data_IF_356913977837
#
_entry.id   IF_356913977837
#
_cell.length_a   1.000
_cell.length_b   1.000
_cell.length_c   1.000
_cell.angle_alpha   90.00
_cell.angle_beta   90.00
_cell.angle_gamma   90.00
#
_symmetry.space_group_name_H-M   'P 1'
#
loop_
_entity.id
_entity.type
_entity.pdbx_description
1 polymer ?
#
# COMPACT_ATOMS: atom_id res chain seq x y z
N UNK A 1 52.68 -9.10 1.00
CA UNK A 1 51.36 -9.83 0.37
C UNK A 1 50.01 -9.85 1.14
N UNK A 2 50.34 -10.12 2.55
CA UNK A 2 49.83 -10.49 3.66
C UNK A 2 48.95 -8.74 3.98
N UNK A 3 49.59 -7.99 3.67
CA UNK A 3 48.55 -6.41 4.22
C UNK A 3 47.76 -6.55 3.11
N UNK A 4 47.57 -6.35 1.55
CA UNK A 4 47.01 -6.51 0.55
C UNK A 4 46.03 -7.25 0.97
N UNK A 5 46.20 -8.61 1.09
CA UNK A 5 45.07 -9.19 1.48
C UNK A 5 44.00 -9.23 2.77
N UNK A 6 44.04 -8.35 3.49
CA UNK A 6 44.10 -7.79 4.93
C UNK A 6 43.04 -6.57 4.65
N UNK A 7 43.90 -5.40 3.67
CA UNK A 7 42.81 -4.37 3.25
C UNK A 7 41.80 -4.65 2.12
N UNK A 8 42.05 -6.26 1.46
CA UNK A 8 40.69 -6.16 0.50
C UNK A 8 39.94 -7.07 1.10
N UNK A 9 40.18 -7.39 2.55
CA UNK A 9 39.05 -8.23 3.12
C UNK A 9 37.72 -7.19 3.95
N UNK A 10 38.90 -6.08 4.52
CA UNK A 10 38.38 -5.03 5.52
C UNK A 10 37.73 -4.01 4.46
N UNK A 11 38.28 -4.03 3.13
CA UNK A 11 37.25 -2.85 1.64
C UNK A 11 35.94 -4.01 1.77
N UNK A 12 35.85 -5.34 1.05
CA UNK A 12 34.89 -5.76 1.04
C UNK A 12 33.87 -5.94 1.70
N UNK A 13 34.42 -6.14 3.58
CA UNK A 13 33.49 -6.37 4.44
C UNK A 13 32.79 -4.83 4.63
N UNK A 14 33.73 -3.57 4.78
CA UNK A 14 32.92 -2.49 4.38
C UNK A 14 31.80 -2.32 3.70
N UNK A 15 32.29 -2.58 2.40
CA UNK A 15 31.57 -2.13 0.96
C UNK A 15 30.06 -3.74 1.67
N UNK A 16 30.23 -4.72 1.65
CA UNK A 16 29.10 -5.41 2.07
C UNK A 16 28.06 -4.92 3.16
N UNK A 17 28.62 -3.84 4.27
CA UNK A 17 28.50 -3.56 5.44
C UNK A 17 27.60 -2.30 4.77
N UNK A 18 28.24 -1.56 3.87
CA UNK A 18 27.52 0.14 3.54
C UNK A 18 26.71 -0.34 2.72
N UNK A 19 26.20 -1.28 1.90
CA UNK A 19 25.32 -2.06 1.15
C UNK A 19 23.80 -2.35 1.75
N UNK A 20 24.28 -3.29 3.07
CA UNK A 20 23.12 -3.51 3.84
C UNK A 20 22.51 -2.83 4.36
N UNK A 21 23.14 -1.82 4.82
CA UNK A 21 22.92 -0.53 5.41
C UNK A 21 21.89 0.61 4.73
N UNK A 22 22.23 0.80 3.56
CA UNK A 22 21.66 1.16 2.61
C UNK A 22 20.38 0.46 2.17
N UNK A 23 20.02 -0.73 1.95
CA UNK A 23 19.04 -1.62 1.84
C UNK A 23 18.12 -1.28 2.73
N UNK A 24 18.89 -1.23 4.41
CA UNK A 24 17.61 -1.66 5.71
C UNK A 24 17.21 -0.01 5.48
N UNK A 25 18.43 1.46 5.17
CA UNK A 25 17.42 2.51 5.10
C UNK A 25 16.15 2.19 4.00
N UNK A 26 16.54 2.19 2.75
CA UNK A 26 15.39 2.12 1.55
C UNK A 26 14.32 1.48 2.08
N UNK A 27 14.28 0.15 2.60
CA UNK A 27 13.05 -0.62 3.39
C UNK A 27 12.47 0.15 4.27
N UNK A 28 12.97 0.80 5.34
CA UNK A 28 12.38 1.64 6.46
C UNK A 28 11.74 2.70 5.48
N UNK A 29 12.41 3.48 4.87
CA UNK A 29 11.81 4.53 4.04
C UNK A 29 10.13 4.42 3.45
N UNK A 30 10.53 2.93 2.70
CA UNK A 30 9.66 2.59 2.21
C UNK A 30 8.20 2.16 2.90
N UNK A 31 8.27 1.79 3.65
CA UNK A 31 7.52 0.95 5.13
C UNK A 31 7.01 2.37 5.98
N UNK A 32 7.68 3.57 5.92
CA UNK A 32 7.68 4.74 6.41
C UNK A 32 6.18 5.20 5.95
N UNK A 33 6.73 5.45 4.33
CA UNK A 33 6.00 6.67 3.03
C UNK A 33 4.48 5.56 2.91
N UNK A 34 4.84 3.96 3.15
CA UNK A 34 3.40 3.20 2.59
C UNK A 34 2.25 3.56 3.91
N UNK A 35 2.96 3.32 5.04
CA UNK A 35 1.91 3.58 6.64
C UNK A 35 1.76 5.03 6.51
N UNK A 36 2.44 6.25 6.44
CA UNK A 36 2.21 7.26 6.28
C UNK A 36 0.39 7.74 5.23
N UNK A 37 0.45 6.78 4.07
CA UNK A 37 -0.32 7.48 2.77
C UNK A 37 -1.22 6.13 3.57
N UNK A 38 -1.48 5.39 4.42
CA UNK A 38 -2.61 4.02 4.79
C UNK A 38 -3.77 4.82 4.64
N UNK A 39 -4.84 4.08 4.23
CA UNK A 39 -6.17 5.07 4.24
C UNK A 39 -6.38 6.05 3.15
N UNK A 40 -5.43 6.46 2.83
CA UNK A 40 -5.34 7.86 2.09
C UNK A 40 -6.48 7.74 0.71
N UNK A 41 -7.69 8.50 0.77
CA UNK A 41 -8.57 9.22 0.20
C UNK A 41 -8.45 10.83 -0.12
N UNK A 42 -9.30 11.45 -1.47
CA UNK A 42 -9.34 12.84 -0.83
C UNK A 42 -9.49 13.85 0.07
N UNK A 43 -10.69 13.17 0.55
CA UNK A 43 -11.66 13.53 1.73
C UNK A 43 -11.29 12.98 2.80
N UNK A 44 -12.01 12.11 3.29
CA UNK A 44 -11.56 11.14 4.51
C UNK A 44 -10.68 10.07 4.50
N UNK A 45 -10.51 9.44 5.63
CA UNK A 45 -9.77 8.22 5.62
C UNK A 45 -10.47 7.08 5.50
N UNK A 46 -10.28 6.02 4.64
CA UNK A 46 -10.79 4.99 4.12
C UNK A 46 -11.48 4.50 5.93
N UNK A 47 -10.98 4.56 6.82
CA UNK A 47 -11.85 3.74 8.17
C UNK A 47 -12.79 4.85 8.36
N UNK A 48 -12.83 6.30 8.04
CA UNK A 48 -13.92 7.29 8.17
C UNK A 48 -15.07 7.14 7.37
N UNK A 49 -14.69 6.39 5.73
CA UNK A 49 -15.45 6.48 4.83
C UNK A 49 -16.58 5.08 4.90
N UNK A 50 -17.74 5.24 4.63
CA UNK A 50 -18.68 4.04 4.39
C UNK A 50 -18.33 2.92 3.11
N UNK A 51 -17.36 1.79 3.49
CA UNK A 51 -16.31 1.45 2.32
C UNK A 51 -17.06 0.13 2.21
N UNK A 52 -17.01 -0.12 0.69
CA UNK A 52 -17.51 -1.71 0.18
C UNK A 52 -16.68 -1.92 -0.68
N UNK A 53 -16.08 -3.36 -0.85
CA UNK A 53 -15.55 -3.91 -1.71
C UNK A 53 -16.22 -4.27 -2.48
N UNK A 54 -16.33 -4.59 -4.11
CA UNK A 54 -17.63 -5.09 -4.82
C UNK A 54 -16.52 -6.25 -5.42
N UNK A 55 -15.50 -6.21 -5.44
CA UNK A 55 -14.61 -7.48 -5.73
C UNK A 55 -15.15 -8.87 -5.43
N UNK A 56 -15.39 -8.57 -4.11
CA UNK A 56 -15.34 -9.49 -2.90
C UNK A 56 -16.81 -9.84 -2.05
N UNK A 57 -17.42 -8.24 -1.84
CA UNK A 57 -18.66 -7.66 -1.27
C UNK A 57 -18.17 -8.14 0.32
N UNK A 58 -16.91 -8.11 0.38
CA UNK A 58 -16.23 -7.28 1.76
C UNK A 58 -17.12 -5.76 2.67
N UNK A 59 -17.83 -5.70 3.30
CA UNK A 59 -17.75 -4.80 4.14
C UNK A 59 -16.72 -4.25 5.09
N UNK A 60 -16.30 -3.21 5.37
CA UNK A 60 -15.58 -2.25 6.13
C UNK A 60 -14.47 -2.95 5.98
N UNK A 61 -13.83 -2.38 4.72
CA UNK A 61 -11.96 -2.23 4.53
C UNK A 61 -11.25 -1.27 5.31
N UNK A 62 -10.28 -1.75 6.45
CA UNK A 62 -9.58 -1.07 7.10
C UNK A 62 -7.90 -0.41 6.07
N UNK A 63 -7.62 0.21 6.31
CA UNK A 63 -6.38 1.27 6.33
C UNK A 63 -5.25 -0.02 6.43
N UNK A 64 -4.81 -0.08 7.21
CA UNK A 64 -3.99 -0.83 8.17
C UNK A 64 -4.40 -2.18 8.82
N UNK A 65 -3.98 -2.81 7.88
CA UNK A 65 -4.25 -4.35 8.89
C UNK A 65 -3.18 -5.63 9.51
N UNK A 66 -2.69 -6.41 10.05
CA UNK A 66 -1.65 -7.85 10.10
C UNK A 66 -2.22 -8.71 10.78
N UNK A 67 -1.96 -9.74 9.33
CA UNK A 67 -1.80 -11.01 9.53
C UNK A 67 -1.31 -11.91 10.20
N UNK A 68 -1.41 -13.53 10.03
CA UNK A 68 -0.81 -14.06 10.95
C UNK A 68 0.05 -14.00 12.13
N UNK A 69 0.42 -15.37 12.88
CA UNK A 69 0.75 -15.65 14.02
C UNK A 69 2.28 -14.66 14.05
N UNK A 70 2.16 -13.53 15.44
CA UNK A 70 3.03 -12.33 15.61
C UNK A 70 3.24 -11.70 14.74
N UNK A 71 2.48 -11.75 13.66
CA UNK A 71 1.67 -9.92 13.36
C UNK A 71 2.80 -9.51 12.15
N UNK A 72 3.83 -10.47 11.53
CA UNK A 72 4.63 -10.93 10.76
C UNK A 72 4.20 -10.40 8.93
N UNK A 73 2.89 -10.06 9.31
CA UNK A 73 2.56 -9.39 7.88
C UNK A 73 1.28 -8.44 7.87
N UNK A 74 2.20 -7.26 7.44
CA UNK A 74 1.11 -6.06 7.03
C UNK A 74 1.19 -5.52 5.85
N UNK A 75 -0.70 -5.27 5.81
CA UNK A 75 -1.33 -4.65 4.48
C UNK A 75 -1.65 -3.38 4.38
N UNK A 76 -1.12 -2.81 3.86
CA UNK A 76 -1.73 -0.95 3.65
C UNK A 76 -2.62 -1.10 2.45
N UNK A 77 -3.84 -0.46 2.42
CA UNK A 77 -4.68 -0.13 1.38
C UNK A 77 -4.63 1.22 0.98
N UNK A 78 -4.85 1.85 0.35
CA UNK A 78 -5.26 3.33 -0.03
C UNK A 78 -5.34 3.79 -1.51
N UNK A 79 -6.14 4.52 -1.90
CA UNK A 79 -6.53 5.05 -3.38
C UNK A 79 -4.71 5.34 -3.78
N UNK A 80 -4.46 6.00 -4.93
CA UNK A 80 -3.28 6.41 -5.56
C UNK A 80 -3.60 8.01 -5.46
N UNK A 81 -2.75 8.61 -4.74
CA UNK A 81 -2.25 9.82 -4.93
C UNK A 81 -2.78 10.38 -6.27
N UNK A 82 -2.48 9.93 -7.01
CA UNK A 82 -2.87 10.26 -8.95
C UNK A 82 -4.19 9.68 -8.93
N UNK A 83 -5.19 10.71 -8.05
CA UNK A 83 -6.55 10.04 -8.49
C UNK A 83 -7.26 11.63 -9.26
N UNK A 84 -8.63 11.16 -9.74
CA UNK A 84 -9.24 12.05 -10.73
C UNK A 84 -10.51 12.51 -9.97
N UNK A 85 -10.96 13.13 -10.55
CA UNK A 85 -12.42 14.19 -10.20
C UNK A 85 -13.41 13.30 -11.06
N UNK A 86 -14.53 12.94 -10.78
CA UNK A 86 -15.35 12.05 -11.42
C UNK A 86 -16.01 13.52 -12.07
N UNK A 87 -16.54 13.28 -12.90
CA UNK A 87 -17.07 14.84 -13.93
C UNK A 87 -18.78 14.62 -14.00
N UNK A 88 -18.89 13.66 -14.21
CA UNK A 88 -20.43 12.92 -13.86
C UNK A 88 -20.61 11.76 -13.88
N UNK A 89 -21.84 11.22 -13.29
CA UNK A 89 -22.14 10.27 -12.72
C UNK A 89 -23.27 9.74 -13.80
N UNK A 90 -23.06 9.20 -15.19
CA UNK A 90 -24.36 8.67 -16.21
C UNK A 90 -25.10 7.93 -15.80
N UNK A 91 -25.02 6.63 -15.13
CA UNK A 91 -25.85 5.63 -14.63
C UNK A 91 -25.09 5.42 -13.66
N UNK A 92 -25.71 3.72 -13.02
CA UNK A 92 -24.94 2.62 -11.85
C UNK A 92 -23.51 2.41 -12.45
N UNK A 93 -23.48 2.34 -13.54
CA UNK A 93 -21.90 1.54 -14.48
C UNK A 93 -20.90 2.45 -15.08
N UNK A 94 -21.74 3.94 -15.35
CA UNK A 94 -20.98 4.89 -15.96
C UNK A 94 -20.51 6.00 -16.06
N UNK A 95 -19.62 6.20 -15.81
CA UNK A 95 -18.90 7.24 -15.08
C UNK A 95 -17.96 8.06 -16.20
N UNK A 96 -18.21 9.68 -16.01
CA UNK A 96 -17.31 10.15 -16.90
C UNK A 96 -16.43 11.21 -16.08
N UNK A 97 -14.73 11.00 -16.73
CA UNK A 97 -13.59 11.51 -16.04
C UNK A 97 -12.81 12.17 -16.74
N UNK A 98 -12.08 13.30 -16.11
CA UNK A 98 -11.50 14.28 -16.70
C UNK A 98 -10.27 13.03 -17.65
N UNK A 99 -10.01 13.50 -18.91
CA UNK A 99 -8.88 12.78 -19.69
C UNK A 99 -7.60 12.31 -19.42
N UNK A 100 -7.39 11.14 -18.84
CA UNK A 100 -6.59 10.60 -18.25
C UNK A 100 -5.96 9.38 -18.46
N UNK A 101 -5.05 8.47 -17.43
CA UNK A 101 -4.78 7.13 -18.21
C UNK A 101 -5.53 6.00 -17.15
N UNK A 102 -6.81 5.55 -17.38
CA UNK A 102 -7.38 4.61 -16.47
C UNK A 102 -7.00 3.11 -17.66
N UNK A 103 -6.87 2.33 -17.21
CA UNK A 103 -7.19 0.91 -18.12
C UNK A 103 -8.47 -0.27 -17.30
N UNK A 104 -8.76 -0.93 -18.83
CA UNK A 104 -9.85 -1.92 -18.57
C UNK A 104 -8.83 -3.28 -17.85
N UNK A 105 -9.83 -3.92 -17.08
CA UNK A 105 -9.03 -4.41 -15.56
C UNK A 105 -8.62 -4.23 -14.58
N UNK A 106 -8.01 -2.94 -14.27
CA UNK A 106 -7.93 -1.94 -14.00
C UNK A 106 -8.88 -2.36 -12.42
N UNK A 107 -8.07 -2.03 -11.10
CA UNK A 107 -8.64 -1.83 -9.60
C UNK A 107 -8.82 -0.60 -9.15
N UNK A 108 -10.07 -0.07 -8.61
CA UNK A 108 -10.15 1.74 -8.81
C UNK A 108 -10.81 1.51 -7.58
N UNK A 109 -10.50 2.20 -6.66
CA UNK A 109 -11.26 2.75 -5.45
C UNK A 109 -12.44 4.61 -5.98
N UNK A 110 -13.34 4.44 -6.09
CA UNK A 110 -14.66 5.09 -6.30
C UNK A 110 -14.86 5.73 -4.93
N UNK A 111 -14.66 7.29 -4.52
CA UNK A 111 -14.54 8.23 -3.10
C UNK A 111 -15.20 9.41 -3.36
N UNK A 112 -16.36 9.47 -2.55
CA UNK A 112 -16.76 11.00 -2.41
C UNK A 112 -16.18 11.29 -0.35
N UNK A 113 -16.39 12.13 0.47
CA UNK A 113 -16.08 12.65 1.82
C UNK A 113 -17.57 11.71 2.65
N UNK A 114 -18.38 10.73 2.22
CA UNK A 114 -18.78 10.10 3.15
C UNK A 114 -18.77 8.53 2.65
N UNK A 115 -18.59 7.94 1.19
CA UNK A 115 -18.90 6.70 0.67
C UNK A 115 -17.88 6.24 -0.12
N UNK A 116 -17.38 4.90 -0.49
CA UNK A 116 -16.27 4.57 -1.19
C UNK A 116 -16.79 3.17 -1.33
N UNK A 117 -16.25 3.05 -2.39
CA UNK A 117 -16.32 1.49 -3.25
C UNK A 117 -15.15 1.52 -3.98
N UNK A 118 -14.56 -0.45 -4.12
CA UNK A 118 -13.73 -0.89 -4.65
C UNK A 118 -14.03 -1.47 -5.80
N UNK A 119 -13.90 -0.90 -7.02
CA UNK A 119 -14.29 -1.30 -8.23
C UNK A 119 -12.90 -1.90 -9.45
N UNK A 120 -14.02 -2.95 -10.19
CA UNK A 120 -12.81 -3.23 -11.51
C UNK A 120 -13.52 -2.47 -12.51
N UNK A 121 -12.64 -2.18 -13.23
CA UNK A 121 -12.97 -1.41 -14.84
C UNK A 121 -12.99 -2.51 -16.10
N UNK A 122 -14.54 -2.53 -15.90
CA UNK A 122 -14.90 -3.10 -17.48
C UNK A 122 -14.04 -2.88 -18.82
N UNK A 123 -14.38 -1.65 -18.85
CA UNK A 123 -13.97 -0.99 -19.88
C UNK A 123 -13.83 0.63 -20.19
N UNK A 124 -12.85 1.11 -20.73
CA UNK A 124 -12.28 2.63 -21.07
C UNK A 124 -12.84 2.90 -22.46
N UNK A 125 -13.44 3.83 -22.62
CA UNK A 125 -13.79 4.57 -24.32
C UNK A 125 -13.40 6.15 -24.01
N UNK A 126 -12.50 6.89 -25.04
CA UNK A 126 -12.25 8.36 -25.14
C UNK A 126 -13.41 8.55 -25.76
N UNK A 127 -14.04 9.93 -25.30
CA UNK A 127 -15.18 10.61 -25.91
C UNK A 127 -14.25 12.06 -25.96
N UNK A 128 -15.01 12.85 -26.78
CA UNK A 128 -14.71 14.64 -26.60
C UNK A 128 -14.61 14.97 -25.55
N UNK A 129 -15.48 14.26 -24.36
CA UNK A 129 -15.42 15.18 -23.46
C UNK A 129 -14.82 14.56 -21.99
N UNK A 130 -13.74 13.96 -22.43
CA UNK A 130 -13.08 12.80 -21.28
C UNK A 130 -12.75 11.26 -21.84
N UNK A 131 -12.86 10.67 -20.59
CA UNK A 131 -12.91 9.03 -20.48
C UNK A 131 -14.40 8.76 -19.67
N UNK A 132 -14.89 7.83 -20.87
CA UNK A 132 -15.94 7.26 -20.30
C UNK A 132 -15.49 5.97 -19.59
N UNK A 133 -15.88 5.46 -18.05
CA UNK A 133 -15.49 4.57 -17.41
C UNK A 133 -16.66 3.62 -17.72
N UNK A 134 -16.74 2.15 -17.70
CA UNK A 134 -17.73 1.15 -17.61
C UNK A 134 -17.33 0.04 -16.41
N UNK A 135 -17.88 0.19 -15.50
CA UNK A 135 -17.78 -0.83 -14.58
C UNK A 135 -18.48 -2.32 -14.26
N UNK A 136 -17.45 -2.91 -14.09
CA UNK A 136 -18.32 -4.29 -14.07
C UNK A 136 -19.48 -4.60 -13.08
N UNK A 137 -19.01 -4.07 -11.99
CA UNK A 137 -20.68 -4.27 -11.08
C UNK A 137 -21.26 -2.79 -11.14
N UNK A 138 -22.74 -2.45 -11.12
CA UNK A 138 -22.54 -1.57 -10.43
C UNK A 138 -22.70 -0.69 -9.17
N UNK A 139 -22.31 0.45 -8.82
CA UNK A 139 -22.52 1.70 -8.09
C UNK A 139 -23.37 0.98 -7.24
N UNK A 140 -23.11 1.15 -5.67
CA UNK A 140 -23.97 0.88 -4.72
C UNK A 140 -24.33 2.42 -4.14
N UNK A 141 -23.80 3.08 -4.09
CA UNK A 141 -23.58 4.79 -3.87
C UNK A 141 -24.12 5.71 -4.57
N UNK A 142 -25.20 6.42 -4.55
CA UNK A 142 -24.84 8.06 -5.05
C UNK A 142 -23.89 8.77 -4.88
N UNK A 143 -22.83 9.34 -5.10
CA UNK A 143 -21.69 10.26 -4.99
C UNK A 143 -21.89 10.99 -4.59
N UNK A 144 -22.08 11.76 -3.51
CA UNK A 144 -22.07 13.35 -3.61
C UNK A 144 -21.10 14.04 -4.07
N UNK A 145 -21.01 15.34 -4.96
CA UNK A 145 -19.99 15.81 -5.95
C UNK A 145 -19.10 16.83 -4.80
N UNK A 146 -17.88 16.93 -4.76
CA UNK A 146 -16.78 16.22 -5.97
C UNK A 146 -16.40 14.40 -5.64
N UNK A 147 -16.89 13.72 -6.65
CA UNK A 147 -16.62 12.50 -6.33
C UNK A 147 -15.07 12.03 -7.19
N UNK A 148 -14.38 11.11 -6.39
CA UNK A 148 -13.04 11.05 -6.69
C UNK A 148 -12.59 9.36 -7.63
N UNK A 149 -11.78 9.05 -8.25
CA UNK A 149 -11.44 7.80 -8.80
C UNK A 149 -9.82 8.02 -9.06
N UNK A 150 -9.29 6.42 -8.69
CA UNK A 150 -8.40 6.22 -8.47
C UNK A 150 -7.87 5.26 -8.48
N UNK A 151 -6.56 4.69 -8.42
CA UNK A 151 -6.31 3.20 -8.58
C UNK A 151 -6.29 3.03 -6.90
N UNK A 152 -6.46 1.54 -6.82
CA UNK A 152 -6.77 1.03 -5.52
C UNK A 152 -5.04 0.60 -5.45
N UNK A 153 -4.97 0.57 -4.00
CA UNK A 153 -3.17 0.36 -3.67
C UNK A 153 -3.66 -0.38 -2.43
N UNK A 154 -2.87 -1.78 -2.43
CA UNK A 154 -2.91 -3.06 -1.59
C UNK A 154 -1.79 -3.53 -1.44
N UNK A 155 -0.96 -2.81 -0.41
CA UNK A 155 0.26 -2.82 -0.21
C UNK A 155 0.90 -4.26 0.64
N UNK A 156 1.43 -5.39 0.71
CA UNK A 156 1.76 -6.18 1.34
C UNK A 156 3.08 -6.23 1.60
N UNK A 157 3.65 -6.21 3.40
CA UNK A 157 5.11 -6.46 3.84
C UNK A 157 4.94 -7.76 4.39
N UNK A 158 5.61 -9.03 4.25
CA UNK A 158 5.45 -10.12 5.15
C UNK A 158 6.79 -10.71 5.13
N UNK A 159 6.68 -11.49 6.20
CA UNK A 159 7.82 -12.96 6.20
C UNK A 159 7.61 -14.18 5.53
N UNK A 160 8.92 -14.33 4.80
CA UNK A 160 8.25 -15.82 3.86
C UNK A 160 9.26 -16.75 4.02
N UNK A 161 9.51 -18.13 4.30
CA UNK A 161 10.37 -19.08 4.70
C UNK A 161 10.67 -19.74 3.53
N UNK A 162 11.72 -19.49 3.42
CA UNK A 162 12.45 -20.09 2.32
C UNK A 162 12.93 -21.84 2.64
N UNK A 163 12.90 -22.75 1.67
CA UNK A 163 13.79 -23.85 2.29
C UNK A 163 14.87 -24.40 2.69
N UNK A 164 15.47 -23.28 3.56
CA UNK A 164 16.41 -23.08 4.37
C UNK A 164 15.95 -22.25 5.29
N UNK A 165 15.29 -22.46 6.00
CA UNK A 165 14.92 -21.70 7.18
C UNK A 165 15.06 -20.53 7.72
N UNK A 166 15.62 -19.79 6.53
CA UNK A 166 16.27 -17.96 6.49
C UNK A 166 14.68 -17.42 6.13
N UNK A 167 13.49 -16.90 6.76
CA UNK A 167 12.86 -15.61 6.78
C UNK A 167 13.44 -14.25 6.16
N UNK A 168 12.59 -14.21 4.80
CA UNK A 168 12.85 -13.01 4.37
C UNK A 168 11.92 -11.82 4.06
N UNK A 169 12.17 -10.57 4.44
CA UNK A 169 11.19 -9.74 4.07
C UNK A 169 10.64 -9.47 2.48
N UNK A 170 9.00 -9.47 1.84
CA UNK A 170 8.80 -9.39 0.55
C UNK A 170 8.05 -8.11 0.79
N UNK A 171 8.00 -7.78 -0.67
CA UNK A 171 6.82 -6.48 -0.68
C UNK A 171 5.94 -6.96 -1.85
N UNK A 172 5.09 -6.70 -1.89
CA UNK A 172 3.72 -6.86 -2.99
C UNK A 172 2.66 -5.61 -3.15
N UNK A 173 2.50 -5.73 -4.43
CA UNK A 173 1.23 -5.05 -4.79
C UNK A 173 0.26 -5.78 -5.74
N UNK A 174 1.11 -6.06 -6.76
CA UNK A 174 0.39 -7.22 -8.25
C UNK A 174 1.55 -8.31 -7.93
N UNK A 175 2.82 -7.87 -7.85
CA UNK A 175 3.74 -9.37 -7.77
C UNK A 175 4.71 -9.14 -6.35
N UNK A 176 5.17 -10.34 -5.78
CA UNK A 176 5.94 -10.43 -4.50
C UNK A 176 7.08 -10.53 -5.02
N UNK A 177 8.18 -9.28 -4.41
CA UNK A 177 9.05 -9.08 -5.06
C UNK A 177 10.30 -8.97 -3.18
N UNK A 178 11.21 -9.72 -3.06
CA UNK A 178 12.35 -9.76 -2.25
C UNK A 178 12.75 -8.14 -1.66
N UNK A 179 12.48 -7.51 -0.78
CA UNK A 179 12.73 -6.33 -0.35
C UNK A 179 14.71 -6.10 -0.15
N UNK A 180 14.80 -7.16 0.74
CA UNK A 180 15.96 -7.49 1.44
C UNK A 180 16.38 -8.78 2.22
N UNK A 181 18.06 -9.31 1.70
CA UNK A 181 18.26 -10.27 2.75
C UNK A 181 18.36 -9.80 4.10
N UNK A 182 19.24 -8.59 4.62
CA UNK A 182 19.31 -7.85 5.77
C UNK A 182 18.54 -8.11 6.83
N UNK A 183 17.35 -7.81 6.47
CA UNK A 183 16.37 -8.38 7.60
C UNK A 183 15.68 -10.01 7.83
N UNK A 184 15.94 -10.67 9.08
CA UNK A 184 15.59 -11.95 9.53
C UNK A 184 14.05 -11.91 10.31
N UNK A 185 13.93 -11.02 10.71
CA UNK A 185 12.66 -11.06 11.41
C UNK A 185 11.85 -9.46 11.01
N UNK A 186 10.65 -9.77 11.30
CA UNK A 186 9.27 -8.51 11.04
C UNK A 186 8.06 -8.85 11.85
N UNK A 187 8.36 -7.87 12.79
CA UNK A 187 7.04 -7.47 13.46
C UNK A 187 6.42 -6.26 13.62
N UNK A 188 5.06 -6.43 13.77
CA UNK A 188 3.96 -5.29 13.34
C UNK A 188 3.02 -4.89 14.70
N UNK A 189 3.36 -3.97 15.19
CA UNK A 189 1.93 -3.88 16.33
C UNK A 189 1.48 -2.45 16.18
N UNK A 190 0.38 -2.45 15.96
CA UNK A 190 -1.03 -1.54 15.80
C UNK A 190 -0.86 -0.99 17.35
N UNK A 191 -0.80 0.56 17.78
CA UNK A 191 -1.43 0.77 18.42
C UNK A 191 -2.29 2.23 18.74
N UNK A 192 -4.00 1.78 18.79
CA UNK A 192 -4.76 2.94 18.65
C UNK A 192 -4.92 3.89 19.74
N UNK A 193 -5.07 4.93 19.80
CA UNK A 193 -5.26 6.02 20.83
C UNK A 193 -6.32 6.77 19.91
N UNK A 194 -6.97 7.51 21.22
CA UNK A 194 -8.36 8.23 20.79
C UNK A 194 -7.82 9.36 19.79
N UNK A 195 -6.61 9.98 19.66
CA UNK A 195 -6.08 11.11 18.52
C UNK A 195 -5.17 10.61 17.77
N UNK A 196 -4.49 9.39 17.53
CA UNK A 196 -3.66 8.96 16.63
C UNK A 196 -3.77 7.53 16.77
N UNK A 197 -3.23 6.94 15.11
CA UNK A 197 -2.74 5.31 15.18
C UNK A 197 -1.73 5.68 14.76
N UNK A 198 -0.53 4.70 15.38
CA UNK A 198 0.93 4.41 15.59
C UNK A 198 1.10 3.51 15.31
N UNK A 199 1.76 2.93 14.29
CA UNK A 199 2.39 1.44 13.55
C UNK A 199 3.44 1.25 13.85
N UNK A 200 4.03 0.36 14.87
CA UNK A 200 4.75 0.26 15.56
C UNK A 200 5.83 -1.34 14.53
N UNK A 201 6.89 -1.11 14.12
CA UNK A 201 7.41 -2.42 13.25
C UNK A 201 8.78 -2.64 13.96
N UNK A 202 9.15 -3.37 14.67
CA UNK A 202 10.40 -4.20 14.56
C UNK A 202 10.96 -5.18 13.55
N UNK A 203 12.02 -4.56 13.34
CA UNK A 203 12.98 -5.60 12.09
C UNK A 203 14.23 -6.22 12.67
N UNK A 204 14.19 -7.37 12.71
CA UNK A 204 15.31 -7.91 13.48
C UNK A 204 16.52 -7.85 12.28
N UNK A 205 17.44 -7.34 12.94
CA UNK A 205 18.91 -8.15 11.67
C UNK A 205 19.53 -9.05 12.59
N UNK A 206 20.74 -9.28 11.91
CA UNK A 206 21.74 -10.55 12.40
C UNK A 206 22.12 -9.65 13.87
N UNK A 207 23.00 -8.59 13.82
CA UNK A 207 23.47 -8.04 15.08
C UNK A 207 22.49 -6.99 15.93
N UNK A 208 21.21 -6.82 15.53
CA UNK A 208 20.24 -5.70 16.20
C UNK A 208 18.81 -5.48 15.66
N UNK A 209 17.91 -4.76 16.63
CA UNK A 209 16.26 -4.47 16.36
C UNK A 209 16.47 -3.36 16.07
N UNK A 210 15.97 -2.69 15.13
CA UNK A 210 15.64 -1.69 14.66
C UNK A 210 13.91 -1.36 15.02
N UNK A 211 13.70 -0.02 15.73
CA UNK A 211 12.28 0.27 15.57
C UNK A 211 11.66 1.42 14.77
N UNK A 212 10.52 0.84 14.04
CA UNK A 212 9.96 2.05 13.37
C UNK A 212 9.09 2.72 13.97
N UNK A 213 8.89 3.88 14.19
CA UNK A 213 7.60 4.04 14.85
C UNK A 213 6.90 5.30 13.96
N UNK A 214 6.01 4.98 13.14
CA UNK A 214 5.14 5.99 12.42
C UNK A 214 3.86 6.00 12.29
N UNK A 215 3.42 6.99 12.53
CA UNK A 215 1.69 7.88 12.74
C UNK A 215 0.98 7.31 11.27
N UNK A 216 -0.13 7.33 11.15
CA UNK A 216 -1.10 7.06 10.49
C UNK A 216 -2.07 8.12 9.87
N UNK A 217 -2.10 8.75 9.16
CA UNK A 217 -2.87 9.73 8.51
C UNK A 217 -4.67 9.73 9.46
N UNK A 218 -4.91 10.42 10.08
CA UNK A 218 -6.42 10.79 10.93
C UNK A 218 -6.58 11.52 9.79
N UNK A 219 -8.23 11.47 9.99
CA UNK A 219 -9.05 12.34 8.78
C UNK A 219 -8.56 14.24 9.21
#
# INVERSE_FOLDING_TARGET
>A
MQFYLNSKQHYLSTQKKFAQNSDVQLVSQLLRDSIRSAGFTPCLSINYLTMQDRRNEQSALIAIETKGSGSNHLIVRRMSDDFFLITKQLDAKHLLIANKTLTPGEVVAITDCFHGEIQEIEAVKVISSGLLITLKKPLLFDYASPGYIGAWLEEQFFMQARKQSINKLFYKVSHAEQLTTAISSFAVKILKNKDYQEVVIKLGLEDRVISLNTRVRMP
#
